data_IF_700513355173
#
_entry.id   IF_700513355173
#
_cell.length_a   1.000
_cell.length_b   1.000
_cell.length_c   1.000
_cell.angle_alpha   90.00
_cell.angle_beta   90.00
_cell.angle_gamma   90.00
#
_symmetry.space_group_name_H-M   'P 1'
#
loop_
_entity.id
_entity.type
_entity.pdbx_description
1 polymer ?
#
# COMPACT_ATOMS: atom_id res chain seq x y z
N UNK A 1 17.79 0.11 -3.05
CA UNK A 1 16.42 -0.41 -3.29
C UNK A 1 15.74 -0.68 -2.39
N UNK A 2 14.25 -0.50 -2.29
CA UNK A 2 13.86 -0.77 -0.99
C UNK A 2 12.92 -2.19 -1.65
N UNK A 3 13.03 -2.93 -0.89
CA UNK A 3 12.18 -4.71 -0.78
C UNK A 3 10.80 -3.96 -0.08
N UNK A 4 10.20 -4.41 -0.81
CA UNK A 4 8.77 -4.87 -0.11
C UNK A 4 8.56 -6.09 0.61
N UNK A 5 8.17 -6.80 1.64
CA UNK A 5 7.85 -7.78 2.39
C UNK A 5 7.02 -8.34 1.92
N UNK A 6 6.61 -10.05 1.76
CA UNK A 6 5.55 -10.52 0.89
C UNK A 6 3.95 -9.78 1.64
N UNK A 7 4.21 -9.49 3.18
CA UNK A 7 3.19 -9.20 3.96
C UNK A 7 2.56 -7.68 3.40
N UNK A 8 3.55 -6.90 2.92
CA UNK A 8 3.60 -5.51 2.52
C UNK A 8 3.09 -5.64 0.64
N UNK A 9 3.41 -6.69 0.24
CA UNK A 9 2.88 -6.71 -1.06
C UNK A 9 1.21 -6.98 -0.97
N UNK A 10 1.22 -8.43 -0.53
CA UNK A 10 -0.09 -8.62 0.22
C UNK A 10 -1.33 -7.37 0.47
N UNK A 11 -0.86 -6.23 1.16
CA UNK A 11 -1.91 -5.42 1.06
C UNK A 11 -1.96 -4.31 -0.04
N UNK A 12 -0.95 -4.21 -0.43
CA UNK A 12 -0.69 -3.81 -1.83
C UNK A 12 -1.51 -3.73 -2.69
N UNK A 13 -1.70 -5.35 -2.97
CA UNK A 13 -2.22 -5.68 -3.85
C UNK A 13 -3.53 -5.79 -4.06
N UNK A 14 -4.40 -5.69 -2.62
CA UNK A 14 -5.06 -5.75 -1.57
C UNK A 14 -5.78 -4.43 -2.22
N UNK A 15 -5.04 -3.37 -1.59
CA UNK A 15 -5.74 -2.48 -1.75
C UNK A 15 -5.72 -1.70 -3.35
N UNK A 16 -4.94 -2.50 -4.13
CA UNK A 16 -5.16 -2.34 -5.67
C UNK A 16 -6.20 -2.83 -5.72
N UNK A 17 -6.91 -3.58 -5.40
CA UNK A 17 -8.26 -4.41 -5.84
C UNK A 17 -9.59 -3.74 -5.35
N UNK A 18 -9.59 -3.22 -4.34
CA UNK A 18 -10.24 -2.92 -3.20
C UNK A 18 -10.63 -1.45 -2.63
N UNK A 19 -9.81 -0.93 -3.49
CA UNK A 19 -9.44 0.67 -3.70
C UNK A 19 -8.86 1.74 -2.22
N UNK A 20 -9.81 0.78 -1.01
CA UNK A 20 -9.43 1.68 0.17
C UNK A 20 -9.91 0.39 1.33
N UNK A 21 -8.62 0.52 2.27
CA UNK A 21 -8.45 0.26 3.37
C UNK A 21 -9.44 0.76 4.61
N UNK A 22 -10.26 0.67 5.39
CA UNK A 22 -10.15 1.36 6.77
C UNK A 22 -10.07 1.03 8.10
N UNK A 23 -9.44 -0.40 7.95
CA UNK A 23 -8.82 -1.33 9.19
C UNK A 23 -7.38 -0.96 9.15
N UNK A 24 -6.93 -0.69 10.16
CA UNK A 24 -5.54 -0.62 10.06
C UNK A 24 -4.59 -2.33 10.11
N UNK A 25 -3.79 -2.47 9.66
CA UNK A 25 -2.81 -4.00 9.21
C UNK A 25 -1.80 -4.01 9.90
N UNK A 26 -1.06 -4.86 10.00
CA UNK A 26 0.14 -4.96 10.45
C UNK A 26 1.04 -4.71 8.88
N UNK A 27 2.07 -3.85 8.87
CA UNK A 27 2.36 -3.65 8.05
C UNK A 27 2.21 -2.38 6.87
N UNK A 28 0.65 -1.77 7.69
CA UNK A 28 0.82 -0.67 6.85
C UNK A 28 1.18 0.50 6.88
N UNK A 29 0.98 1.02 8.31
CA UNK A 29 2.06 1.96 8.59
C UNK A 29 3.35 2.10 8.03
N UNK A 30 4.44 0.80 7.80
CA UNK A 30 5.73 0.58 7.28
C UNK A 30 5.58 1.17 5.83
N UNK A 31 4.39 0.34 5.17
CA UNK A 31 3.97 0.98 3.74
C UNK A 31 4.18 2.72 3.68
N UNK A 32 3.25 3.26 4.85
CA UNK A 32 2.82 4.72 4.45
C UNK A 32 4.16 5.06 4.73
N UNK A 33 5.36 5.17 5.79
CA UNK A 33 6.10 5.57 5.49
C UNK A 33 7.13 5.47 4.58
N UNK A 34 6.97 4.66 4.20
CA UNK A 34 8.13 4.37 2.67
C UNK A 34 6.98 5.12 1.50
N UNK A 35 5.92 5.87 1.49
CA UNK A 35 5.03 6.40 0.83
C UNK A 35 4.54 6.17 -0.12
N UNK A 36 4.13 4.55 0.10
CA UNK A 36 3.09 3.64 -1.12
C UNK A 36 2.14 3.31 -0.38
N UNK A 37 1.43 4.24 0.37
CA UNK A 37 -0.02 4.46 0.71
C UNK A 37 -0.24 6.01 1.21
N UNK A 38 -1.37 6.10 1.27
CA UNK A 38 -2.01 7.20 2.02
C UNK A 38 -3.31 6.96 2.76
N UNK A 39 -2.97 8.19 3.57
CA UNK A 39 -4.79 7.85 4.42
C UNK A 39 -4.26 7.93 5.82
N UNK A 40 -5.40 7.31 6.76
CA UNK A 40 -5.50 7.76 8.17
C UNK A 40 -6.95 6.56 8.15
N UNK A 41 -6.69 6.51 9.80
CA UNK A 41 -8.22 5.83 10.22
C UNK A 41 -9.43 6.42 10.06
N UNK A 42 -9.29 7.44 10.24
CA UNK A 42 -10.39 8.11 9.60
C UNK A 42 -11.29 8.18 7.98
N UNK A 43 -10.43 8.47 7.19
CA UNK A 43 -10.61 8.14 6.17
C UNK A 43 -10.41 7.16 4.81
N UNK A 44 -9.59 6.18 5.49
CA UNK A 44 -9.36 5.00 5.22
C UNK A 44 -7.90 5.21 4.77
N UNK A 45 -7.26 4.07 4.04
CA UNK A 45 -5.86 4.31 3.39
C UNK A 45 -5.80 3.78 1.68
N UNK A 46 -5.30 4.77 0.74
CA UNK A 46 -5.28 4.53 -0.30
C UNK A 46 -4.06 4.15 -0.99
N UNK A 47 -3.92 3.44 -2.02
CA UNK A 47 -2.34 3.41 -2.74
C UNK A 47 -1.94 4.80 -3.33
N UNK A 48 -0.70 5.29 -3.08
CA UNK A 48 -0.19 6.54 -3.23
C UNK A 48 0.16 6.35 -4.40
N UNK A 49 0.48 7.59 -5.50
CA UNK A 49 1.40 7.57 -6.51
C UNK A 49 3.03 6.68 -6.64
N UNK A 50 3.36 6.50 -6.04
CA UNK A 50 4.52 5.25 -5.66
C UNK A 50 4.13 4.50 -5.43
N UNK A 51 2.77 3.92 -4.96
CA UNK A 51 2.41 2.46 -4.60
C UNK A 51 1.73 2.25 -6.26
N UNK A 52 0.83 3.09 -7.01
CA UNK A 52 0.67 2.58 -8.27
C UNK A 52 1.89 2.28 -8.78
N UNK A 53 2.78 3.16 -8.68
CA UNK A 53 4.51 2.99 -9.72
C UNK A 53 4.79 1.45 -9.46
N UNK A 54 4.80 1.29 -7.85
CA UNK A 54 5.34 0.09 -7.97
C UNK A 54 4.56 -1.07 -8.29
N UNK A 55 3.79 -1.24 -8.11
CA UNK A 55 2.48 -2.33 -8.77
C UNK A 55 2.64 -2.21 -10.56
N UNK A 56 2.67 -1.21 -11.01
CA UNK A 56 2.97 -1.21 -12.70
C UNK A 56 4.12 -1.55 -12.67
N UNK A 57 4.70 -1.71 -12.08
CA UNK A 57 6.65 -2.31 -12.20
C UNK A 57 6.78 -3.62 -12.06
N UNK A 58 5.76 -4.49 -11.10
CA UNK A 58 5.37 -5.33 -10.85
C UNK A 58 4.92 -6.43 -11.66
N UNK A 59 3.96 -5.95 -12.38
CA UNK A 59 3.24 -6.58 -13.20
C UNK A 59 2.94 -6.32 -14.70
N UNK A 60 4.47 -5.49 -15.20
CA UNK A 60 4.94 -5.37 -16.15
C UNK A 60 6.26 -6.16 -15.70
#
# INVERSE_FOLDING_TARGET
MKKVTAIQEKILFQLADVGRLFKPRRGLELLQKKGFVKGNKREGWTLSDRGFQWLAAVRW
#
